data_IF_698315105969
#
_entry.id   IF_698315105969
#
_cell.length_a   1.000
_cell.length_b   1.000
_cell.length_c   1.000
_cell.angle_alpha   90.00
_cell.angle_beta   90.00
_cell.angle_gamma   90.00
#
_symmetry.space_group_name_H-M   'P 1'
#
loop_
_entity.id
_entity.type
_entity.pdbx_description
1 polymer ?
#
# COMPACT_ATOMS: atom_id res chain seq x y z
N UNK A 1 25.10 -66.45 -6.00
CA UNK A 1 23.92 -66.52 -5.72
C UNK A 1 23.58 -65.40 -4.40
N UNK A 2 23.05 -64.89 -4.18
CA UNK A 2 22.15 -64.16 -3.24
C UNK A 2 23.45 -63.24 -1.98
N UNK A 3 22.82 -61.95 -2.47
CA UNK A 3 22.02 -60.96 -1.28
C UNK A 3 22.19 -61.61 0.36
N UNK A 4 22.20 -60.60 1.43
CA UNK A 4 22.14 -59.33 1.67
C UNK A 4 22.61 -58.58 2.84
N UNK A 5 22.62 -57.69 3.19
CA UNK A 5 21.85 -55.87 2.85
C UNK A 5 22.62 -54.99 3.66
N UNK A 6 22.09 -53.93 3.64
CA UNK A 6 22.27 -52.58 4.51
C UNK A 6 22.85 -51.96 5.00
N UNK A 7 23.60 -50.69 4.70
CA UNK A 7 22.27 -49.39 4.81
C UNK A 7 23.22 -48.31 4.90
N UNK A 8 23.31 -46.78 4.10
CA UNK A 8 23.70 -45.74 4.01
C UNK A 8 22.71 -44.75 4.73
N UNK A 9 22.77 -43.86 5.54
CA UNK A 9 21.99 -43.01 6.72
C UNK A 9 20.54 -42.02 5.98
N UNK A 10 19.32 -42.45 6.10
CA UNK A 10 18.83 -41.74 5.29
C UNK A 10 18.45 -40.25 5.70
N UNK A 11 19.39 -39.33 5.32
CA UNK A 11 19.47 -37.75 5.21
C UNK A 11 18.35 -36.97 4.30
N UNK A 12 17.06 -37.57 5.65
CA UNK A 12 15.74 -36.78 5.32
C UNK A 12 15.79 -35.12 4.82
N UNK A 13 15.12 -34.99 3.29
CA UNK A 13 15.50 -34.13 2.59
C UNK A 13 14.39 -32.85 3.53
N UNK A 14 15.41 -31.85 4.16
CA UNK A 14 14.50 -30.57 5.14
C UNK A 14 13.79 -30.02 3.86
N UNK A 15 12.05 -29.85 4.58
CA UNK A 15 11.38 -28.71 4.06
C UNK A 15 11.99 -27.89 3.04
N UNK A 16 11.98 -27.64 2.06
CA UNK A 16 12.06 -26.93 1.37
C UNK A 16 10.99 -25.76 1.18
N UNK A 17 11.37 -25.11 2.39
CA UNK A 17 10.01 -23.89 2.63
C UNK A 17 9.78 -23.02 1.40
N UNK A 18 8.31 -22.98 1.66
CA UNK A 18 7.71 -22.16 0.04
C UNK A 18 8.12 -20.73 -0.10
N UNK A 19 9.21 -20.83 -1.18
CA UNK A 19 9.02 -19.51 -1.49
C UNK A 19 8.02 -18.60 -2.24
N UNK A 20 7.85 -18.24 -1.59
CA UNK A 20 6.19 -17.37 -1.79
C UNK A 20 6.69 -16.26 -3.15
N UNK A 21 6.36 -16.83 -4.40
CA UNK A 21 7.18 -16.04 -4.98
C UNK A 21 7.40 -14.74 -5.02
N UNK A 22 7.78 -14.16 -5.32
CA UNK A 22 8.39 -12.67 -5.28
C UNK A 22 8.02 -12.55 -7.07
N UNK A 23 6.59 -12.25 -7.19
CA UNK A 23 5.95 -11.84 -8.42
C UNK A 23 7.23 -10.41 -8.69
N UNK A 24 7.67 -9.56 -8.64
CA UNK A 24 8.18 -8.53 -9.35
C UNK A 24 8.20 -8.38 -10.49
N UNK A 25 7.20 -7.54 -10.81
CA UNK A 25 7.40 -7.15 -12.61
C UNK A 25 8.84 -6.07 -12.42
N UNK A 26 8.96 -6.28 -14.04
CA UNK A 26 9.67 -6.22 -14.65
C UNK A 26 9.95 -5.15 -15.30
N UNK A 27 11.25 -4.24 -15.23
CA UNK A 27 11.33 -2.64 -15.47
C UNK A 27 10.30 -2.53 -16.98
N UNK A 28 10.33 -3.43 -17.97
CA UNK A 28 8.84 -3.36 -18.82
C UNK A 28 7.87 -3.31 -18.68
N UNK A 29 7.35 -4.35 -17.94
CA UNK A 29 5.85 -4.31 -17.67
C UNK A 29 5.56 -3.54 -16.58
N UNK A 30 6.26 -2.87 -15.67
CA UNK A 30 6.34 -1.54 -14.57
C UNK A 30 5.69 -0.01 -16.23
N UNK A 31 6.86 -0.40 -16.64
CA UNK A 31 6.25 1.04 -17.98
C UNK A 31 5.35 1.07 -18.77
N UNK A 32 5.39 -0.34 -19.19
CA UNK A 32 3.95 -0.78 -20.11
C UNK A 32 2.24 -0.74 -19.13
N UNK A 33 2.49 -0.92 -18.25
CA UNK A 33 1.17 -0.58 -16.73
C UNK A 33 0.79 0.63 -16.65
N UNK A 34 2.12 1.44 -16.49
CA UNK A 34 2.04 3.04 -15.94
C UNK A 34 1.67 4.02 -16.86
N UNK A 35 1.79 3.47 -18.34
CA UNK A 35 1.39 4.18 -19.91
C UNK A 35 -0.20 3.57 -19.80
N UNK A 36 -0.45 2.63 -19.76
CA UNK A 36 -1.48 2.22 -19.74
C UNK A 36 -2.62 2.93 -18.80
N UNK A 37 -2.28 2.93 -17.61
CA UNK A 37 -3.03 3.59 -16.35
C UNK A 37 -2.73 4.85 -16.21
N UNK A 38 -1.62 5.96 -16.85
CA UNK A 38 -1.54 7.26 -16.71
C UNK A 38 -2.73 8.13 -16.83
N UNK A 39 -3.26 7.77 -17.69
CA UNK A 39 -4.67 8.81 -17.80
C UNK A 39 -5.78 8.42 -16.35
N UNK A 40 -5.90 7.12 -15.83
CA UNK A 40 -6.53 7.01 -14.34
C UNK A 40 -6.38 7.56 -13.53
N UNK A 41 -4.62 7.46 -13.30
CA UNK A 41 -3.61 7.98 -12.49
C UNK A 41 -3.92 9.61 -12.05
N UNK A 42 -4.12 10.50 -13.62
CA UNK A 42 -4.17 11.66 -13.73
C UNK A 42 -5.61 12.20 -13.62
N UNK A 43 -6.58 11.13 -13.66
CA UNK A 43 -8.43 11.42 -13.12
C UNK A 43 -8.68 11.16 -11.87
N UNK A 44 -7.56 10.54 -10.95
CA UNK A 44 -7.87 9.81 -9.66
C UNK A 44 -8.60 10.58 -8.47
N UNK A 45 -8.41 12.18 -8.98
CA UNK A 45 -9.20 13.27 -7.96
C UNK A 45 -10.75 12.73 -8.01
N UNK A 46 -10.93 12.89 -9.49
CA UNK A 46 -12.44 13.36 -10.04
C UNK A 46 -12.77 11.71 -9.99
N UNK A 47 -12.03 10.31 -9.81
CA UNK A 47 -12.63 9.24 -9.40
C UNK A 47 -12.82 8.85 -7.87
N UNK A 48 -12.56 9.26 -7.28
CA UNK A 48 -12.27 9.54 -5.78
C UNK A 48 -13.23 10.20 -5.44
N UNK A 49 -13.61 11.50 -5.74
CA UNK A 49 -14.87 12.22 -5.44
C UNK A 49 -16.14 12.12 -6.23
N UNK A 50 -16.34 10.63 -7.48
CA UNK A 50 -17.15 9.83 -6.80
C UNK A 50 -17.38 8.80 -6.02
N UNK A 51 -16.84 8.34 -4.88
CA UNK A 51 -17.13 8.12 -3.96
C UNK A 51 -17.59 8.17 -2.82
N UNK A 52 -18.36 7.27 -1.57
CA UNK A 52 -18.63 7.56 -0.45
C UNK A 52 -17.73 7.98 0.59
N UNK A 53 -17.71 8.49 1.39
CA UNK A 53 -16.54 9.56 2.47
C UNK A 53 -16.12 8.23 3.15
N UNK A 54 -16.93 7.24 3.36
CA UNK A 54 -16.50 5.48 4.14
C UNK A 54 -15.35 4.98 3.56
N UNK A 55 -15.91 5.18 1.86
CA UNK A 55 -15.00 4.30 0.57
C UNK A 55 -13.65 5.41 0.66
N UNK A 56 -13.91 6.53 0.44
CA UNK A 56 -12.89 7.40 0.66
C UNK A 56 -11.19 7.24 1.11
N UNK A 57 -11.78 7.18 2.38
CA UNK A 57 -10.69 6.77 3.41
C UNK A 57 -10.54 5.42 3.48
N UNK A 58 -10.79 4.45 2.90
CA UNK A 58 -10.48 3.23 2.75
C UNK A 58 -9.47 2.92 0.94
N UNK A 59 -10.15 3.82 0.83
CA UNK A 59 -9.40 3.87 -1.06
C UNK A 59 -8.13 4.37 -0.44
N UNK A 60 -8.02 5.24 -0.01
CA UNK A 60 -6.84 6.17 0.15
C UNK A 60 -5.72 5.68 1.35
N UNK A 61 -6.25 4.56 2.37
CA UNK A 61 -5.17 3.46 3.16
C UNK A 61 -4.60 2.15 1.77
N UNK A 62 -5.66 2.49 0.72
CA UNK A 62 -4.56 1.44 -0.35
C UNK A 62 -3.90 1.95 -1.10
N UNK A 63 -3.76 3.10 -1.21
CA UNK A 63 -2.88 4.08 -2.17
C UNK A 63 -1.32 4.43 -0.93
N UNK A 64 -1.65 4.35 -0.13
CA UNK A 64 0.18 4.43 1.53
C UNK A 64 1.09 3.92 0.41
N UNK A 65 0.63 2.44 0.50
CA UNK A 65 1.22 1.13 -0.23
C UNK A 65 2.15 1.46 -1.70
N UNK A 66 1.33 2.16 -2.42
CA UNK A 66 2.16 2.30 -3.62
C UNK A 66 3.09 3.53 -3.94
N UNK A 67 2.68 4.85 -2.83
CA UNK A 67 3.35 5.92 -2.41
C UNK A 67 5.02 5.94 -1.73
N UNK A 68 5.38 4.27 -1.44
CA UNK A 68 6.28 4.07 -0.29
C UNK A 68 6.88 2.59 -0.88
N UNK A 69 6.79 2.24 -1.88
CA UNK A 69 6.84 1.02 -2.62
C UNK A 69 8.16 1.28 -4.18
N UNK A 70 8.91 0.99 -4.20
CA UNK A 70 9.84 0.76 -5.49
C UNK A 70 10.73 2.14 -5.53
N UNK A 71 11.60 2.41 -5.66
CA UNK A 71 12.94 3.52 -6.08
C UNK A 71 13.53 3.86 -7.88
N UNK A 72 12.94 2.41 -8.28
CA UNK A 72 12.96 2.98 -9.72
C UNK A 72 12.60 4.12 -10.45
N UNK A 73 12.61 4.72 -11.43
CA UNK A 73 12.29 5.79 -11.99
C UNK A 73 10.89 6.24 -12.60
N UNK A 74 10.24 4.66 -13.02
CA UNK A 74 8.95 4.80 -13.14
C UNK A 74 8.18 4.66 -11.54
N UNK A 75 8.53 3.75 -10.88
CA UNK A 75 8.30 4.12 -9.18
C UNK A 75 8.12 5.61 -9.14
N UNK A 76 9.02 5.98 -9.01
CA UNK A 76 9.30 7.77 -8.65
C UNK A 76 7.95 8.47 -9.40
N UNK A 77 8.43 8.29 -10.87
CA UNK A 77 6.88 9.33 -11.56
C UNK A 77 5.89 9.10 -11.19
N UNK A 78 5.40 7.58 -11.17
CA UNK A 78 4.34 6.90 -10.74
C UNK A 78 3.85 7.51 -9.40
N UNK A 79 4.77 8.00 -8.31
CA UNK A 79 4.78 8.14 -7.06
C UNK A 79 4.36 9.61 -6.97
N UNK A 80 5.32 10.50 -8.16
CA UNK A 80 4.79 11.88 -7.91
C UNK A 80 2.74 12.19 -8.79
N UNK A 81 2.37 11.47 -9.35
CA UNK A 81 1.18 11.57 -10.40
C UNK A 81 0.08 11.06 -9.17
N UNK A 82 0.59 10.04 -8.16
CA UNK A 82 -0.21 10.11 -7.39
C UNK A 82 -0.24 10.47 -6.33
N UNK A 83 0.66 11.41 -5.76
CA UNK A 83 0.96 12.19 -4.50
C UNK A 83 0.00 13.45 -5.11
N UNK A 84 0.28 14.25 -6.60
CA UNK A 84 -0.64 15.25 -6.52
C UNK A 84 -1.56 14.92 -6.91
N UNK A 85 -2.16 14.02 -7.44
CA UNK A 85 -3.74 13.64 -7.31
C UNK A 85 -4.66 13.62 -5.66
N UNK A 86 -3.58 12.50 -4.72
CA UNK A 86 -3.80 12.36 -3.13
C UNK A 86 -3.85 12.91 -2.43
N UNK A 87 -2.90 13.92 -2.37
CA UNK A 87 -2.65 14.96 -1.49
C UNK A 87 -3.89 15.96 -1.13
N UNK A 88 -4.63 16.54 -1.70
CA UNK A 88 -5.85 16.96 -1.62
C UNK A 88 -7.09 16.26 -0.46
N UNK A 89 -7.22 15.06 -0.98
CA UNK A 89 -7.90 13.75 0.14
C UNK A 89 -7.26 13.70 1.02
N UNK A 90 -6.14 13.72 1.46
CA UNK A 90 -4.78 13.46 2.25
C UNK A 90 -5.24 14.38 3.47
N UNK A 91 -4.98 15.70 2.76
CA UNK A 91 -5.32 16.69 3.71
C UNK A 91 -6.95 16.80 4.15
N UNK A 92 -8.24 16.45 3.71
CA UNK A 92 -9.47 16.25 3.87
C UNK A 92 -9.60 15.07 4.58
N UNK A 93 -8.84 13.75 5.33
CA UNK A 93 -8.93 12.60 5.85
C UNK A 93 -9.92 12.93 7.16
N UNK A 94 -9.80 13.88 7.75
CA UNK A 94 -10.07 14.07 9.07
C UNK A 94 -11.93 13.79 8.58
N UNK A 95 -12.28 14.39 7.40
CA UNK A 95 -13.81 14.42 7.12
C UNK A 95 -14.16 13.15 6.75
N UNK A 96 -13.24 12.21 6.25
CA UNK A 96 -13.80 10.59 5.93
C UNK A 96 -13.53 9.56 7.04
N UNK A 97 -12.81 10.04 8.04
CA UNK A 97 -12.48 9.16 8.97
C UNK A 97 -13.74 8.75 9.72
N UNK A 98 -14.55 10.25 10.47
CA UNK A 98 -15.67 9.97 10.93
C UNK A 98 -16.58 9.01 10.43
N UNK A 99 -16.69 8.98 9.42
CA UNK A 99 -18.03 7.83 8.68
C UNK A 99 -17.77 6.20 9.15
N UNK A 100 -16.61 6.01 9.47
CA UNK A 100 -16.08 4.78 9.79
C UNK A 100 -16.20 4.00 10.90
N UNK A 101 -16.38 2.86 10.85
CA UNK A 101 -16.72 2.20 11.66
C UNK A 101 -15.58 2.68 13.01
N UNK A 102 -15.49 2.12 14.20
CA UNK A 102 -14.54 2.09 15.29
C UNK A 102 -13.65 1.40 15.19
N UNK A 103 -13.38 0.08 14.51
CA UNK A 103 -12.62 -0.92 13.78
C UNK A 103 -11.84 0.15 12.97
N UNK A 104 -12.64 -0.17 11.96
CA UNK A 104 -11.94 0.74 10.37
C UNK A 104 -11.37 2.01 10.98
N UNK A 105 -11.90 2.34 11.63
CA UNK A 105 -11.20 3.89 11.89
C UNK A 105 -10.12 3.48 12.72
N UNK A 106 -9.00 2.75 13.34
CA UNK A 106 -8.15 2.29 13.73
C UNK A 106 -6.92 2.00 12.82
N UNK A 107 -7.72 1.02 12.18
CA UNK A 107 -6.93 0.54 11.00
C UNK A 107 -6.48 1.23 9.67
N UNK A 108 -7.30 1.73 9.44
CA UNK A 108 -6.83 3.30 8.53
C UNK A 108 -5.92 4.16 8.76
N UNK A 109 -6.12 4.60 10.95
CA UNK A 109 -4.93 5.64 10.96
C UNK A 109 -3.86 4.59 10.80
N UNK A 110 -3.73 3.45 11.78
CA UNK A 110 -2.48 2.53 12.03
C UNK A 110 -2.01 2.43 10.51
N UNK A 111 -2.56 2.29 9.45
CA UNK A 111 -2.09 1.92 7.82
C UNK A 111 -1.09 2.99 7.46
N UNK A 112 -1.66 4.47 7.87
CA UNK A 112 -1.46 5.72 7.27
C UNK A 112 0.00 5.99 8.55
N UNK A 113 -0.17 5.74 9.63
CA UNK A 113 1.34 5.94 10.53
C UNK A 113 2.60 4.97 10.29
N UNK A 114 2.00 4.00 9.72
CA UNK A 114 3.17 2.86 9.38
C UNK A 114 3.84 3.02 7.92
N UNK A 115 2.54 3.21 6.67
CA UNK A 115 3.30 3.21 5.40
C UNK A 115 3.14 4.86 4.85
N UNK A 116 2.82 5.83 5.72
CA UNK A 116 3.46 7.43 5.15
C UNK A 116 4.95 6.84 5.86
N UNK A 117 5.70 7.36 4.62
CA UNK A 117 7.10 7.20 4.33
C UNK A 117 7.88 8.46 5.52
N UNK A 118 8.78 7.98 6.17
CA UNK A 118 9.79 9.28 7.19
C UNK A 118 9.71 10.73 6.38
N UNK A 119 9.82 10.74 4.88
CA UNK A 119 9.52 12.07 4.69
C UNK A 119 8.58 12.75 5.08
N UNK A 120 7.12 12.03 4.09
CA UNK A 120 6.23 12.46 4.37
C UNK A 120 5.09 12.61 5.80
N UNK A 121 5.96 11.84 6.78
CA UNK A 121 5.33 11.31 8.35
C UNK A 121 5.56 12.74 8.99
N UNK A 122 6.10 13.58 8.81
CA UNK A 122 5.83 14.77 9.37
C UNK A 122 4.99 15.69 9.21
N UNK A 123 4.70 15.79 8.11
CA UNK A 123 3.86 16.64 6.82
C UNK A 123 2.29 16.21 7.16
N UNK A 124 2.10 14.70 7.59
CA UNK A 124 1.19 14.18 7.58
C UNK A 124 0.55 13.87 9.07
N UNK A 125 1.55 14.09 10.14
CA UNK A 125 1.46 13.96 11.40
C UNK A 125 1.07 15.59 12.06
N UNK A 126 1.83 16.44 10.84
CA UNK A 126 1.23 17.30 11.48
C UNK A 126 0.03 18.17 10.47
N UNK A 127 -0.41 17.73 9.98
CA UNK A 127 -1.95 17.68 8.83
C UNK A 127 -2.66 16.99 10.41
N UNK A 128 -2.53 15.62 10.90
CA UNK A 128 -3.46 14.64 12.06
C UNK A 128 -3.47 15.82 12.81
N UNK A 129 -2.39 16.37 13.38
CA UNK A 129 -2.48 16.89 15.09
C UNK A 129 -3.01 17.99 14.74
N UNK A 130 -3.35 18.99 13.57
CA UNK A 130 -3.92 20.11 13.31
C UNK A 130 -5.65 19.56 13.23
N UNK A 131 -6.10 18.16 12.75
CA UNK A 131 -7.30 18.01 12.52
C UNK A 131 -8.54 18.09 13.65
N UNK A 132 -7.91 17.80 15.10
CA UNK A 132 -8.38 18.37 16.07
C UNK A 132 -9.68 17.05 16.76
N UNK A 133 -9.24 15.89 16.50
CA UNK A 133 -10.05 15.11 15.81
C UNK A 133 -10.98 14.96 17.20
N UNK A 134 -11.89 14.49 17.90
CA UNK A 134 -12.69 13.98 18.68
C UNK A 134 -13.01 12.70 18.55
N UNK A 135 -12.13 12.01 19.51
CA UNK A 135 -12.75 10.30 20.14
C UNK A 135 -13.82 10.82 20.58
N UNK A 136 -15.39 10.87 19.96
CA UNK A 136 -16.28 10.29 21.11
C UNK A 136 -16.23 8.77 21.07
N UNK A 137 -15.94 8.52 22.07
CA UNK A 137 -16.43 7.09 23.52
C UNK A 137 -17.97 7.03 23.44
#
# INVERSE_FOLDING_TARGET
MIEENENPENENPKNSGRVRGQNKLTKESKAVLFEALKTDYQRLDKLINCCGLDERANLLKGFTKYLTTGDDEISQEMKKILWEQLEPHYKKLQFYIPHLSPKEKITVLRTFLNEITPVHRKDAVNIIIKQKIKFTT
#
